data_IF_047926708548
#
_entry.id   IF_047926708548
#
_cell.length_a   1.000
_cell.length_b   1.000
_cell.length_c   1.000
_cell.angle_alpha   90.00
_cell.angle_beta   90.00
_cell.angle_gamma   90.00
#
_symmetry.space_group_name_H-M   'P 1'
#
loop_
_entity.id
_entity.type
_entity.pdbx_description
1 polymer ?
#
# COMPACT_ATOMS: atom_id res chain seq x y z
N UNK A 1 21.84 15.22 -25.61
CA UNK A 1 22.48 15.51 -24.60
C UNK A 1 21.85 14.20 -23.63
N UNK A 2 22.51 13.91 -22.61
CA UNK A 2 22.54 12.50 -22.02
C UNK A 2 21.63 13.12 -20.69
N UNK A 3 20.47 12.73 -20.65
CA UNK A 3 19.45 13.18 -19.12
C UNK A 3 19.72 11.76 -18.26
N UNK A 4 19.88 12.85 -17.01
CA UNK A 4 20.20 11.47 -15.66
C UNK A 4 18.99 10.98 -15.42
N UNK A 5 17.86 11.14 -15.68
CA UNK A 5 16.53 10.32 -15.74
C UNK A 5 16.34 9.76 -17.13
N UNK A 6 15.39 8.81 -17.00
CA UNK A 6 14.53 8.03 -17.92
C UNK A 6 12.95 8.63 -17.91
N UNK A 7 12.45 8.69 -18.69
CA UNK A 7 10.64 8.62 -18.89
C UNK A 7 10.28 6.88 -17.93
N UNK A 8 9.24 7.45 -17.25
CA UNK A 8 8.68 6.44 -16.24
C UNK A 8 9.57 6.29 -14.85
N UNK A 9 10.80 7.15 -14.93
CA UNK A 9 11.52 7.40 -13.39
C UNK A 9 10.59 8.02 -12.38
N UNK A 10 10.55 7.80 -11.22
CA UNK A 10 9.57 8.84 -10.29
C UNK A 10 11.14 9.35 -9.68
N UNK A 11 10.44 10.73 -9.78
CA UNK A 11 11.77 11.91 -9.14
C UNK A 11 10.98 12.71 -8.28
N UNK A 12 11.49 13.65 -7.59
CA UNK A 12 10.88 14.47 -6.68
C UNK A 12 11.79 15.53 -6.73
N UNK A 13 11.08 16.92 -7.02
CA UNK A 13 11.90 17.98 -6.56
C UNK A 13 10.99 19.24 -5.77
N UNK A 14 11.46 20.23 -5.39
CA UNK A 14 10.69 21.59 -5.04
C UNK A 14 10.57 22.43 -6.00
N UNK A 15 8.93 22.45 -6.14
CA UNK A 15 8.48 23.68 -7.03
C UNK A 15 7.50 24.52 -5.86
N UNK A 16 7.40 26.14 -6.26
CA UNK A 16 6.92 26.82 -5.33
C UNK A 16 6.93 26.81 -4.09
N UNK A 17 8.07 26.64 -3.76
CA UNK A 17 8.30 25.81 -1.84
C UNK A 17 7.72 25.02 -1.72
N UNK A 18 7.06 23.83 -2.49
CA UNK A 18 6.24 22.77 -2.05
C UNK A 18 7.43 21.83 -3.11
N UNK A 19 7.57 20.31 -1.75
CA UNK A 19 7.71 19.46 -2.51
C UNK A 19 6.93 18.53 -3.35
N UNK A 20 7.27 17.92 -4.53
CA UNK A 20 6.62 17.01 -5.09
C UNK A 20 7.11 15.43 -5.72
N UNK A 21 6.21 14.74 -5.50
CA UNK A 21 6.99 13.66 -6.25
C UNK A 21 6.40 13.15 -7.15
N UNK A 22 6.34 12.62 -8.27
CA UNK A 22 5.98 12.57 -9.32
C UNK A 22 6.70 11.30 -10.66
N UNK A 23 6.38 10.78 -11.83
CA UNK A 23 6.69 10.16 -12.53
C UNK A 23 7.24 11.37 -14.22
N UNK A 24 8.22 10.74 -14.73
CA UNK A 24 8.72 11.31 -15.46
C UNK A 24 7.80 10.98 -17.04
N UNK A 25 7.18 12.10 -17.79
CA UNK A 25 6.39 11.26 -18.89
C UNK A 25 7.14 11.73 -19.97
N UNK A 26 8.01 12.42 -19.96
CA UNK A 26 8.55 13.17 -21.69
C UNK A 26 9.53 14.30 -21.19
N UNK A 27 10.15 14.55 -22.42
CA UNK A 27 11.03 15.98 -22.27
C UNK A 27 10.69 16.84 -23.41
N UNK A 28 10.86 17.94 -22.85
CA UNK A 28 10.32 19.30 -24.47
C UNK A 28 11.95 19.25 -25.15
N UNK A 29 11.94 19.79 -26.21
CA UNK A 29 13.09 20.48 -27.22
C UNK A 29 14.34 21.10 -26.60
N UNK A 30 13.55 21.94 -25.14
CA UNK A 30 14.75 22.46 -24.44
C UNK A 30 15.41 21.62 -23.08
N UNK A 31 14.82 19.75 -23.75
CA UNK A 31 15.69 18.90 -22.36
C UNK A 31 15.33 19.33 -20.60
N UNK A 32 13.60 19.97 -20.68
CA UNK A 32 12.98 20.18 -19.67
C UNK A 32 12.03 19.08 -19.37
N UNK A 33 12.35 18.34 -17.90
CA UNK A 33 11.04 17.07 -18.10
C UNK A 33 9.89 17.47 -17.45
N UNK A 34 9.19 16.83 -18.12
CA UNK A 34 7.37 16.63 -17.96
C UNK A 34 6.92 15.81 -16.81
N UNK A 35 7.15 16.02 -15.64
CA UNK A 35 6.50 14.89 -14.73
C UNK A 35 4.81 14.99 -14.16
N UNK A 36 4.69 14.06 -13.86
CA UNK A 36 3.23 14.31 -13.80
C UNK A 36 2.95 13.93 -12.10
N UNK A 37 2.42 14.82 -11.10
CA UNK A 37 2.87 14.53 -10.02
C UNK A 37 1.52 13.55 -9.32
N UNK A 38 2.53 13.12 -7.96
CA UNK A 38 1.32 11.28 -7.70
C UNK A 38 0.27 12.15 -6.90
N UNK A 39 -0.64 13.52 -6.62
CA UNK A 39 -0.94 13.64 -5.86
C UNK A 39 -2.16 15.40 -7.14
N UNK A 40 -3.03 15.35 -7.16
CA UNK A 40 -3.72 15.91 -7.82
C UNK A 40 -3.20 17.71 -8.14
N UNK A 41 -3.03 17.73 -8.85
CA UNK A 41 -2.25 18.82 -9.68
C UNK A 41 -2.50 19.57 -10.46
N UNK A 42 -2.74 21.23 -10.49
CA UNK A 42 -3.47 21.10 -11.93
C UNK A 42 -2.98 21.02 -13.68
N UNK A 43 -1.99 21.15 -13.27
CA UNK A 43 -0.65 20.88 -14.56
C UNK A 43 0.32 19.92 -14.28
N UNK A 44 1.31 19.34 -15.09
CA UNK A 44 2.36 18.83 -15.36
C UNK A 44 3.59 19.61 -14.57
N UNK A 45 4.42 18.99 -13.87
CA UNK A 45 5.95 20.18 -13.37
C UNK A 45 6.51 19.80 -14.32
N UNK A 46 7.47 21.11 -14.65
CA UNK A 46 8.41 21.21 -15.86
C UNK A 46 9.60 21.71 -14.76
N UNK A 47 10.37 20.74 -14.97
CA UNK A 47 11.63 21.18 -14.48
C UNK A 47 13.38 20.75 -15.28
N UNK A 48 14.32 21.07 -14.89
CA UNK A 48 15.66 20.79 -15.44
C UNK A 48 15.75 19.42 -14.52
N UNK A 49 16.40 18.73 -15.34
CA UNK A 49 17.04 17.29 -14.67
C UNK A 49 18.09 17.12 -13.48
N UNK A 50 18.63 18.96 -13.56
CA UNK A 50 19.50 19.22 -12.36
C UNK A 50 18.58 19.80 -10.78
N UNK A 51 17.58 20.03 -11.10
CA UNK A 51 16.41 20.05 -10.61
C UNK A 51 15.96 19.17 -9.61
N UNK A 52 16.19 17.87 -10.05
CA UNK A 52 15.15 16.64 -10.00
C UNK A 52 16.32 15.49 -8.95
N UNK A 53 15.70 15.08 -8.07
CA UNK A 53 16.24 14.01 -7.48
C UNK A 53 15.79 13.09 -7.46
N UNK A 54 16.05 11.18 -7.33
CA UNK A 54 15.69 9.95 -7.10
C UNK A 54 14.45 10.13 -5.98
N UNK A 55 12.59 9.89 -6.41
CA UNK A 55 12.15 9.88 -5.00
C UNK A 55 12.44 9.26 -4.33
N UNK A 56 11.98 9.41 -3.20
CA UNK A 56 12.41 8.73 -1.84
C UNK A 56 11.37 7.17 -1.86
N UNK A 57 12.35 6.17 -1.04
CA UNK A 57 11.28 4.88 -1.22
C UNK A 57 10.09 4.97 -0.39
N UNK A 58 9.00 4.46 -1.11
CA UNK A 58 7.60 4.37 0.31
C UNK A 58 7.48 3.68 1.12
N UNK A 59 6.98 3.97 2.46
CA UNK A 59 7.39 3.33 3.63
C UNK A 59 5.78 2.47 3.25
N UNK A 60 5.92 1.03 3.54
CA UNK A 60 4.50 0.06 3.71
C UNK A 60 4.26 0.50 4.98
N UNK A 61 2.88 0.57 5.16
CA UNK A 61 1.96 0.78 6.39
C UNK A 61 0.51 -0.09 6.20
N UNK A 62 0.33 -0.12 7.24
CA UNK A 62 -0.90 -1.53 7.51
C UNK A 62 -2.51 -0.66 6.26
N UNK A 63 -3.10 -1.03 6.07
CA UNK A 63 -4.49 -0.74 6.15
C UNK A 63 -5.27 0.24 6.63
N UNK A 64 -5.41 -0.22 7.70
CA UNK A 64 -5.87 1.21 9.02
C UNK A 64 -5.46 2.49 8.90
N UNK A 65 -4.12 2.31 8.50
CA UNK A 65 -3.27 3.61 8.93
C UNK A 65 -3.45 4.01 7.56
N UNK A 66 -3.69 3.62 6.32
CA UNK A 66 -3.84 4.37 5.09
C UNK A 66 -5.42 5.03 5.03
N UNK A 67 -6.00 4.21 5.13
CA UNK A 67 -7.90 4.93 5.02
C UNK A 67 -8.15 6.00 6.26
N UNK A 68 -6.99 6.34 7.31
CA UNK A 68 -6.56 7.30 8.21
C UNK A 68 -6.15 8.12 7.32
N UNK A 69 -5.11 8.26 6.93
CA UNK A 69 -4.23 9.15 5.89
C UNK A 69 -4.87 9.41 5.05
N UNK A 70 -5.94 9.14 4.38
CA UNK A 70 -6.66 9.63 3.13
C UNK A 70 -8.14 10.31 4.12
N UNK A 71 -8.37 9.80 4.84
CA UNK A 71 -9.47 10.46 5.94
C UNK A 71 -9.40 11.83 6.15
N UNK A 72 -8.34 11.53 6.63
CA UNK A 72 -7.86 13.62 6.93
C UNK A 72 -7.34 14.30 5.95
N UNK A 73 -7.07 13.70 4.99
CA UNK A 73 -6.41 14.46 3.94
C UNK A 73 -7.59 15.20 3.19
N UNK A 74 -8.76 14.30 2.88
CA UNK A 74 -10.08 14.72 2.14
C UNK A 74 -10.66 15.58 3.38
N UNK A 75 -10.61 15.99 4.58
CA UNK A 75 -10.79 16.81 5.70
C UNK A 75 -9.83 17.99 5.91
N UNK A 76 -8.84 18.24 4.82
CA UNK A 76 -7.95 19.20 4.76
C UNK A 76 -7.47 19.41 6.03
N UNK A 77 -6.78 18.38 6.97
CA UNK A 77 -6.23 18.27 8.13
C UNK A 77 -4.75 18.67 7.53
N UNK A 78 -3.82 19.45 8.43
CA UNK A 78 -2.70 19.60 8.08
C UNK A 78 -2.02 18.14 8.70
N UNK A 79 -0.74 17.70 8.70
CA UNK A 79 0.62 16.78 9.35
C UNK A 79 0.15 16.78 11.11
N UNK A 80 0.43 18.07 11.62
CA UNK A 80 0.26 18.42 12.66
C UNK A 80 -0.60 17.92 13.26
N UNK A 81 -2.02 18.29 12.48
CA UNK A 81 -3.48 17.75 13.27
C UNK A 81 -3.26 16.47 12.85
N UNK A 82 -2.89 15.94 12.06
CA UNK A 82 -3.04 14.08 11.81
C UNK A 82 -2.08 13.48 13.11
N UNK A 83 -1.07 13.80 13.40
CA UNK A 83 0.11 13.37 14.36
C UNK A 83 -0.52 13.81 15.69
N UNK A 84 -1.55 14.79 15.90
CA UNK A 84 -1.67 15.01 17.16
C UNK A 84 -3.22 14.41 17.35
N UNK A 85 -4.26 13.91 16.39
CA UNK A 85 -5.28 13.11 16.51
C UNK A 85 -4.80 11.64 16.52
N UNK A 86 -3.69 11.51 15.90
CA UNK A 86 -2.94 9.63 16.38
C UNK A 86 -2.62 9.98 17.99
N UNK A 87 -2.23 10.35 18.84
CA UNK A 87 -1.70 10.41 19.65
C UNK A 87 -3.02 10.16 20.64
N UNK A 88 -4.69 10.40 19.92
CA UNK A 88 -5.35 10.21 20.79
C UNK A 88 -6.48 9.14 20.29
N UNK A 89 -6.10 8.35 19.09
CA UNK A 89 -6.64 7.45 18.48
C UNK A 89 -6.77 5.79 19.18
N UNK A 90 -8.10 5.72 19.54
CA UNK A 90 -7.97 4.41 20.23
C UNK A 90 -8.38 3.15 19.53
N UNK A 91 -8.02 3.14 18.25
CA UNK A 91 -8.40 1.79 17.27
C UNK A 91 -6.84 1.09 17.91
N UNK A 92 -7.42 0.20 18.56
CA UNK A 92 -6.44 -1.29 18.58
C UNK A 92 -5.88 -1.72 17.57
N UNK A 93 -5.96 -1.76 16.48
CA UNK A 93 -5.08 -2.22 15.10
C UNK A 93 -4.02 -0.99 14.94
N UNK A 94 -4.61 0.02 14.79
CA UNK A 94 -3.24 1.44 15.25
C UNK A 94 -2.18 1.09 16.62
N UNK A 95 -2.68 1.39 17.65
CA UNK A 95 -1.86 0.54 18.74
C UNK A 95 -1.21 -0.32 18.30
N UNK A 96 -1.48 -1.64 17.73
CA UNK A 96 -0.57 -2.85 17.41
C UNK A 96 -0.08 -2.32 16.92
N UNK A 97 0.28 -1.80 15.54
CA UNK A 97 1.18 -1.07 14.32
C UNK A 97 1.64 -0.55 15.26
N UNK A 98 1.41 0.63 16.00
CA UNK A 98 2.10 1.69 16.48
C UNK A 98 3.75 1.24 17.43
N UNK A 99 3.32 -0.10 18.13
CA UNK A 99 4.08 -0.60 19.38
C UNK A 99 4.89 -1.04 18.36
N UNK A 100 4.54 -2.21 17.07
CA UNK A 100 5.58 -2.93 16.58
C UNK A 100 6.12 -2.74 15.82
N UNK A 101 6.33 -1.19 15.20
CA UNK A 101 7.77 -0.81 14.55
C UNK A 101 8.11 0.69 15.29
N UNK A 102 9.39 0.28 14.80
CA UNK A 102 10.46 1.84 15.23
C UNK A 102 9.66 3.00 15.09
N UNK A 103 10.16 3.93 15.62
CA UNK A 103 9.92 4.85 15.07
C UNK A 103 8.28 5.29 14.09
N UNK A 104 6.91 4.94 15.09
CA UNK A 104 5.84 5.31 14.27
C UNK A 104 5.68 6.29 13.74
N UNK A 105 5.98 7.42 14.02
CA UNK A 105 5.32 8.92 13.63
C UNK A 105 6.31 9.31 12.38
N UNK A 106 7.67 9.11 12.92
CA UNK A 106 7.92 8.94 11.67
C UNK A 106 8.09 8.40 10.20
N UNK A 107 7.21 7.12 10.36
CA UNK A 107 6.88 6.43 9.23
C UNK A 107 5.34 6.45 8.85
N UNK A 108 4.72 7.36 9.55
CA UNK A 108 3.84 7.74 9.47
C UNK A 108 3.75 9.21 8.98
N UNK A 109 4.64 10.42 8.87
CA UNK A 109 4.57 11.31 8.57
C UNK A 109 5.79 10.94 7.33
N UNK A 110 6.51 10.01 6.97
CA UNK A 110 6.80 9.73 5.33
C UNK A 110 5.68 9.48 4.75
N UNK A 111 4.55 8.54 5.35
CA UNK A 111 3.73 8.00 4.48
C UNK A 111 2.59 9.05 4.13
N UNK A 112 2.86 9.94 4.92
CA UNK A 112 2.24 11.34 4.77
C UNK A 112 2.36 12.19 3.72
N UNK A 113 3.70 12.72 3.87
CA UNK A 113 4.68 13.37 2.75
C UNK A 113 5.01 12.99 1.38
N UNK A 114 5.76 11.57 1.42
CA UNK A 114 6.35 10.50 0.42
C UNK A 114 4.97 9.96 -0.35
N UNK A 115 3.80 9.18 0.16
CA UNK A 115 3.13 9.16 -0.33
C UNK A 115 3.58 7.32 0.47
N UNK A 116 3.20 6.74 0.26
CA UNK A 116 2.85 4.82 1.21
C UNK A 116 2.66 3.35 0.29
N UNK A 117 2.79 2.32 0.68
CA UNK A 117 2.59 1.30 -0.15
C UNK A 117 1.92 1.09 1.01
N UNK A 118 0.43 0.14 0.83
CA UNK A 118 -0.32 -0.60 1.51
C UNK A 118 -0.07 -2.27 2.20
N UNK A 119 0.30 -2.67 3.37
CA UNK A 119 0.72 -3.74 3.75
C UNK A 119 -0.57 -4.99 2.92
N UNK A 120 0.18 -5.54 1.80
CA UNK A 120 -0.86 -6.52 1.63
C UNK A 120 -0.98 -7.44 2.46
N UNK A 121 -2.53 -7.97 3.28
CA UNK A 121 -2.86 -9.22 3.93
C UNK A 121 -2.38 -10.17 3.07
N UNK A 122 -1.76 -11.09 4.11
CA UNK A 122 -1.10 -12.54 3.48
C UNK A 122 -2.48 -13.20 3.22
N UNK A 123 -2.13 -14.08 2.25
CA UNK A 123 -3.44 -14.63 1.38
C UNK A 123 -3.13 -16.07 1.98
N UNK A 124 -3.78 -16.94 1.78
CA UNK A 124 -4.18 -18.88 2.25
C UNK A 124 -4.98 -18.94 1.61
N UNK A 125 -4.64 -20.53 0.94
CA UNK A 125 -5.78 -21.41 1.02
C UNK A 125 -5.69 -22.65 1.47
N UNK A 126 -6.51 -23.19 1.92
CA UNK A 126 -6.82 -24.05 3.03
C UNK A 126 -7.23 -25.46 2.11
N UNK A 127 -6.12 -26.47 2.45
CA UNK A 127 -6.75 -27.83 1.89
C UNK A 127 -6.67 -28.89 3.23
N UNK A 128 -8.10 -29.11 2.67
CA UNK A 128 -8.86 -30.11 4.35
C UNK A 128 -8.23 -31.10 4.02
N UNK A 129 -7.46 -31.92 5.25
CA UNK A 129 -7.49 -33.38 5.32
C UNK A 129 -8.00 -34.43 5.72
N UNK A 130 -8.00 -35.66 4.72
CA UNK A 130 -8.97 -36.69 5.57
C UNK A 130 -10.14 -37.05 4.39
N UNK A 131 -10.36 -36.25 3.29
CA UNK A 131 -11.59 -36.49 2.09
C UNK A 131 -10.66 -37.06 1.07
N UNK A 132 -12.02 -37.80 0.59
CA UNK A 132 -11.42 -38.96 -0.22
C UNK A 132 -10.83 -37.90 -2.00
N UNK A 133 -11.08 -37.23 -2.10
CA UNK A 133 -10.42 -36.04 -2.91
C UNK A 133 -9.95 -34.68 -2.80
N UNK A 134 -8.94 -34.13 -3.11
CA UNK A 134 -8.59 -32.84 -2.66
C UNK A 134 -10.07 -31.57 -2.58
N UNK A 135 -9.48 -31.24 -0.99
CA UNK A 135 -10.95 -30.28 -1.12
C UNK A 135 -10.66 -29.31 -0.39
N UNK A 136 -11.04 -28.19 -0.83
CA UNK A 136 -10.46 -26.74 -0.06
C UNK A 136 -11.74 -26.05 0.60
N UNK A 137 -11.43 -25.05 1.07
CA UNK A 137 -12.07 -23.97 1.47
C UNK A 137 -12.53 -23.05 0.39
N UNK A 138 -13.82 -23.04 0.02
CA UNK A 138 -14.25 -21.92 -0.97
C UNK A 138 -15.49 -21.30 -0.48
N UNK A 139 -14.99 -20.15 -1.61
CA UNK A 139 -16.39 -18.67 -0.29
C UNK A 139 -17.33 -18.84 -1.98
N UNK A 140 -18.98 -18.94 -1.39
CA UNK A 140 -19.74 -18.73 -2.47
C UNK A 140 -20.70 -17.92 -1.86
N UNK A 141 -21.86 -17.24 -2.38
CA UNK A 141 -22.63 -16.59 -2.39
C UNK A 141 -23.28 -16.80 -0.54
N UNK A 142 -23.61 -18.30 -0.33
CA UNK A 142 -24.11 -18.73 0.79
C UNK A 142 -23.25 -18.95 2.16
N UNK A 143 -22.24 -18.17 2.03
CA UNK A 143 -20.56 -18.27 2.87
C UNK A 143 -19.48 -19.39 2.42
N UNK A 144 -18.63 -20.00 3.36
CA UNK A 144 -17.78 -20.85 3.35
C UNK A 144 -17.66 -22.04 3.47
N UNK A 145 -17.54 -23.08 2.53
CA UNK A 145 -17.75 -24.26 2.57
C UNK A 145 -16.42 -24.78 1.93
N UNK A 146 -16.65 -26.33 2.25
CA UNK A 146 -15.15 -27.58 2.13
C UNK A 146 -16.13 -28.13 0.48
N UNK A 147 -15.21 -27.75 -0.65
CA UNK A 147 -15.60 -28.79 -1.85
C UNK A 147 -14.38 -29.23 -2.43
N UNK A 148 -15.01 -29.72 -3.44
CA UNK A 148 -13.72 -30.43 -4.23
C UNK A 148 -13.37 -29.86 -5.45
N UNK A 149 -12.53 -28.79 -5.48
CA UNK A 149 -12.06 -28.34 -6.49
C UNK A 149 -10.69 -28.79 -7.21
N UNK A 150 -10.64 -28.71 -8.15
CA UNK A 150 -9.28 -29.06 -9.24
C UNK A 150 -8.23 -27.95 -9.32
N UNK A 151 -8.74 -26.73 -9.11
CA UNK A 151 -8.35 -25.38 -9.42
C UNK A 151 -7.71 -24.56 -8.04
N UNK A 152 -6.69 -23.47 -8.35
CA UNK A 152 -6.66 -22.83 -7.12
C UNK A 152 -8.29 -22.42 -6.41
N UNK A 153 -7.98 -22.71 -5.31
CA UNK A 153 -8.83 -22.63 -3.85
C UNK A 153 -9.07 -20.92 -4.25
N UNK A 154 -10.19 -20.77 -3.20
CA UNK A 154 -10.59 -18.97 -2.54
C UNK A 154 -9.07 -18.91 -1.85
N UNK A 155 -9.21 -17.42 -2.11
CA UNK A 155 -7.89 -17.16 -1.22
C UNK A 155 -8.55 -16.10 0.27
N UNK A 156 -8.49 -16.60 1.72
CA UNK A 156 -8.78 -16.35 2.76
C UNK A 156 -7.62 -15.41 3.73
N UNK A 157 -7.97 -14.59 4.21
CA UNK A 157 -7.05 -13.90 5.18
C UNK A 157 -6.87 -15.07 6.90
N UNK A 158 -5.96 -14.91 7.75
CA UNK A 158 -5.83 -15.67 8.84
C UNK A 158 -7.27 -15.28 9.96
N UNK A 159 -7.60 -14.28 9.76
CA UNK A 159 -9.09 -13.95 10.83
C UNK A 159 -10.02 -14.88 9.66
N UNK A 160 -10.19 -14.83 8.23
CA UNK A 160 -11.35 -15.18 7.31
C UNK A 160 -11.05 -16.89 7.71
N UNK A 161 -10.19 -17.13 7.89
CA UNK A 161 -9.40 -19.08 8.31
C UNK A 161 -10.32 -18.98 9.55
N UNK A 162 -9.47 -18.50 10.04
CA UNK A 162 -10.00 -18.44 12.12
C UNK A 162 -11.46 -18.34 12.37
N UNK A 163 -12.17 -17.26 12.09
CA UNK A 163 -13.62 -17.28 11.64
C UNK A 163 -14.76 -18.48 11.57
N UNK A 164 -13.91 -19.37 10.82
CA UNK A 164 -14.71 -20.14 10.17
C UNK A 164 -14.33 -21.61 11.00
N UNK A 165 -13.13 -21.59 11.48
CA UNK A 165 -12.85 -22.66 12.34
C UNK A 165 -11.12 -22.42 12.75
N UNK A 166 -10.68 -21.90 14.01
CA UNK A 166 -9.84 -21.62 14.07
C UNK A 166 -8.36 -23.16 13.80
N UNK A 167 -9.32 -24.68 14.09
CA UNK A 167 -8.56 -25.43 13.44
C UNK A 167 -8.06 -25.64 12.27
N UNK A 168 -8.38 -25.07 11.34
CA UNK A 168 -8.14 -24.79 9.73
C UNK A 168 -6.76 -24.40 9.70
N UNK A 169 -6.16 -23.56 10.32
CA UNK A 169 -5.10 -22.32 10.11
C UNK A 169 -4.16 -22.93 9.82
N UNK A 170 -4.26 -24.49 10.51
CA UNK A 170 -2.65 -25.48 10.06
C UNK A 170 -2.52 -26.18 9.08
N UNK A 171 -3.58 -25.80 8.42
CA UNK A 171 -3.56 -26.47 6.71
C UNK A 171 -3.60 -25.36 6.16
N UNK A 172 -3.60 -24.17 6.29
CA UNK A 172 -3.36 -22.50 5.51
C UNK A 172 -1.80 -22.38 4.69
N UNK A 173 -1.73 -22.70 3.28
CA UNK A 173 -0.96 -22.54 2.27
C UNK A 173 -0.88 -21.27 2.31
N UNK A 174 -0.01 -20.23 2.25
CA UNK A 174 0.90 -18.88 1.58
C UNK A 174 0.59 -18.88 0.35
N UNK A 175 -0.20 -17.83 -0.23
CA UNK A 175 -0.36 -17.73 -1.47
C UNK A 175 0.72 -16.73 -1.96
N UNK A 176 1.82 -17.47 -2.77
CA UNK A 176 2.62 -16.17 -3.63
C UNK A 176 2.05 -15.64 -4.40
N UNK A 177 1.46 -14.22 -4.65
CA UNK A 177 1.04 -12.92 -6.15
C UNK A 177 2.64 -13.34 -7.02
N UNK A 178 2.25 -13.45 -7.48
CA UNK A 178 3.07 -13.59 -8.55
C UNK A 178 2.81 -12.12 -9.36
N UNK A 179 4.15 -11.40 -9.49
CA UNK A 179 4.25 -10.09 -9.81
C UNK A 179 3.85 -10.42 -11.01
N UNK A 180 2.46 -9.44 -10.86
CA UNK A 180 2.02 -9.36 -13.10
C UNK A 180 2.65 -7.71 -13.19
#
# INVERSE_FOLDING_TARGET
MTHKFKVGDRVQCIFENKHFTGTIKGYDDDNLAFIEPDRAFHDDIIMHDHQLAPAPALVVIPDCVAEYIEDLKEKGASLYTAILNLTKEEDDAFEDWATAIDNPYETFGRAWIDGYEVEKEPLYMVELPNLAYQTYLIKNDDGILAWQNTGAGTKFTETEIKAVDERYWQFAVPVKEREG
#
